data_IF_099019643130
#
_entry.id   IF_099019643130
#
_cell.length_a   1.000
_cell.length_b   1.000
_cell.length_c   1.000
_cell.angle_alpha   90.00
_cell.angle_beta   90.00
_cell.angle_gamma   90.00
#
_symmetry.space_group_name_H-M   'P 1'
#
loop_
_entity.id
_entity.type
_entity.pdbx_description
1 polymer ?
#
# COMPACT_ATOMS: atom_id res chain seq x y z
N UNK A 1 19.33 13.07 -19.28
CA UNK A 1 18.10 12.84 -20.11
C UNK A 1 17.60 14.07 -21.04
N UNK A 2 17.01 14.28 -21.75
CA UNK A 2 16.35 14.91 -22.38
C UNK A 2 14.56 14.93 -22.10
N UNK A 3 14.13 15.64 -21.42
CA UNK A 3 12.82 15.67 -21.54
C UNK A 3 12.11 14.87 -22.48
N UNK A 4 11.04 13.81 -22.33
CA UNK A 4 10.30 13.86 -23.20
C UNK A 4 9.19 14.41 -22.96
N UNK A 5 8.34 15.34 -23.86
CA UNK A 5 7.32 16.09 -23.08
C UNK A 5 6.22 15.96 -23.41
N UNK A 6 6.50 15.00 -24.91
CA UNK A 6 5.24 14.60 -25.58
C UNK A 6 4.31 13.69 -24.47
N UNK A 7 5.82 12.53 -24.04
CA UNK A 7 5.44 11.15 -23.41
C UNK A 7 4.90 11.85 -22.01
N UNK A 8 5.33 12.45 -21.34
CA UNK A 8 4.74 13.30 -19.60
C UNK A 8 3.62 13.78 -20.23
N UNK A 9 3.25 14.36 -21.26
CA UNK A 9 1.84 14.90 -21.36
C UNK A 9 0.66 13.81 -21.24
N UNK A 10 0.88 12.89 -22.37
CA UNK A 10 0.08 11.71 -22.97
C UNK A 10 0.14 10.95 -21.07
N UNK A 11 0.91 10.98 -20.66
CA UNK A 11 1.07 9.72 -19.56
C UNK A 11 0.12 10.85 -17.71
N UNK A 12 0.18 12.39 -18.16
CA UNK A 12 -0.60 13.10 -17.43
C UNK A 12 -1.94 13.44 -17.86
N UNK A 13 -2.85 12.58 -19.01
CA UNK A 13 -3.46 12.83 -19.46
C UNK A 13 -4.74 11.76 -19.19
N UNK A 14 -3.57 10.37 -19.71
CA UNK A 14 -4.42 8.62 -19.81
C UNK A 14 -4.06 8.23 -18.60
N UNK A 15 -3.18 8.19 -17.97
CA UNK A 15 -2.61 7.23 -16.70
C UNK A 15 -2.77 8.77 -14.98
N UNK A 16 -3.33 9.51 -15.08
CA UNK A 16 -3.57 10.83 -14.03
C UNK A 16 -4.13 9.56 -12.67
N UNK A 17 -3.04 9.21 -12.05
CA UNK A 17 -3.96 8.53 -10.67
C UNK A 17 -5.23 8.94 -9.79
N UNK A 18 -5.21 10.43 -9.59
CA UNK A 18 -6.69 11.09 -9.48
C UNK A 18 -7.92 10.62 -10.04
N UNK A 19 -7.57 10.23 -10.88
CA UNK A 19 -9.07 10.03 -12.01
C UNK A 19 -9.46 8.49 -11.46
N UNK A 20 -8.34 7.42 -11.40
CA UNK A 20 -8.26 6.43 -11.27
C UNK A 20 -8.91 6.34 -9.70
N UNK A 21 -8.27 7.20 -8.60
CA UNK A 21 -8.81 6.86 -7.17
C UNK A 21 -10.32 8.21 -6.86
N UNK A 22 -10.21 8.61 -7.70
CA UNK A 22 -11.91 9.70 -7.61
C UNK A 22 -13.16 9.04 -6.68
N UNK A 23 -13.50 7.65 -6.93
CA UNK A 23 -14.22 6.90 -6.55
C UNK A 23 -13.64 6.66 -5.01
N UNK A 24 -12.70 6.38 -4.37
CA UNK A 24 -12.08 6.23 -2.95
C UNK A 24 -12.27 7.47 -2.27
N UNK A 25 -11.94 8.61 -3.03
CA UNK A 25 -11.99 10.26 -1.96
C UNK A 25 -13.37 10.29 -2.28
N UNK A 26 -14.23 10.26 -3.36
CA UNK A 26 -15.58 10.75 -3.12
C UNK A 26 -16.59 9.71 -2.32
N UNK A 27 -16.24 8.56 -2.28
CA UNK A 27 -17.28 7.26 -1.49
C UNK A 27 -17.14 6.79 -0.65
N UNK A 28 -15.15 6.40 -0.67
CA UNK A 28 -15.24 5.39 0.24
C UNK A 28 -14.57 6.60 1.62
N UNK A 29 -14.03 7.45 1.72
CA UNK A 29 -13.68 8.16 2.47
C UNK A 29 -14.40 8.95 3.21
N UNK A 30 -15.43 9.62 2.66
CA UNK A 30 -16.54 10.69 3.16
C UNK A 30 -17.39 9.04 4.01
N UNK A 31 -17.82 7.93 3.61
CA UNK A 31 -18.60 7.08 4.48
C UNK A 31 -17.51 6.61 5.97
N UNK A 32 -16.41 6.59 5.49
CA UNK A 32 -15.34 6.61 6.27
C UNK A 32 -15.40 7.50 7.64
N UNK A 33 -15.09 8.82 7.34
CA UNK A 33 -15.60 10.09 7.81
C UNK A 33 -17.05 10.50 9.10
N UNK A 34 -17.92 9.84 8.64
CA UNK A 34 -19.31 9.87 9.18
C UNK A 34 -19.20 8.68 10.44
N UNK A 35 -18.16 8.02 10.57
CA UNK A 35 -17.98 7.49 12.10
C UNK A 35 -16.81 7.81 12.67
N UNK A 36 -15.65 7.87 11.83
CA UNK A 36 -14.18 8.53 12.48
C UNK A 36 -13.65 9.67 11.55
N UNK A 37 -13.74 11.18 12.15
CA UNK A 37 -12.89 11.83 11.81
C UNK A 37 -11.13 11.41 11.27
N UNK A 38 -10.35 11.01 12.49
CA UNK A 38 -8.86 10.89 12.08
C UNK A 38 -8.75 9.67 11.40
N UNK A 39 -9.68 8.69 10.99
CA UNK A 39 -9.13 7.25 10.46
C UNK A 39 -9.78 7.96 8.17
N UNK A 40 -10.30 8.90 8.93
CA UNK A 40 -10.30 9.33 7.43
C UNK A 40 -9.78 10.19 6.50
N UNK A 41 -8.97 11.48 7.90
CA UNK A 41 -7.72 12.10 7.71
C UNK A 41 -6.33 11.45 6.86
N UNK A 42 -6.33 10.44 8.40
CA UNK A 42 -4.99 8.75 8.03
C UNK A 42 -5.45 8.67 6.65
N UNK A 43 -6.80 7.97 6.17
CA UNK A 43 -6.75 7.46 4.37
C UNK A 43 -6.24 8.32 3.41
N UNK A 44 -7.00 9.63 3.88
CA UNK A 44 -6.71 10.62 2.70
C UNK A 44 -5.41 11.17 2.51
N UNK A 45 -4.34 10.57 3.86
CA UNK A 45 -3.23 10.78 3.59
C UNK A 45 -2.38 9.17 2.85
N UNK A 46 -2.71 8.40 2.97
CA UNK A 46 -2.71 6.99 1.86
C UNK A 46 -2.60 7.48 0.55
N UNK A 47 -3.99 7.83 -0.09
CA UNK A 47 -4.50 8.26 -0.98
C UNK A 47 -3.55 9.11 -1.22
N UNK A 48 -3.05 10.31 -0.87
CA UNK A 48 -2.51 12.01 -1.22
C UNK A 48 -0.75 11.26 -1.54
N UNK A 49 -0.36 10.40 -0.87
CA UNK A 49 0.93 9.67 -0.91
C UNK A 49 1.27 8.87 -1.84
N UNK A 50 0.25 8.07 -2.28
CA UNK A 50 0.14 7.06 -3.83
C UNK A 50 -0.38 7.97 -4.89
N UNK A 51 -1.24 8.66 -4.82
CA UNK A 51 -1.14 9.77 -6.20
C UNK A 51 -0.27 10.05 -6.16
N UNK A 52 0.98 10.97 -5.18
CA UNK A 52 1.64 12.14 -5.23
C UNK A 52 2.81 11.11 -5.51
N UNK A 53 3.52 9.76 -5.53
CA UNK A 53 3.94 9.27 -6.01
C UNK A 53 3.81 8.50 -7.64
N UNK A 54 2.96 8.11 -7.75
CA UNK A 54 3.04 7.93 -9.03
C UNK A 54 2.93 8.85 -10.27
N UNK A 55 2.14 10.45 -9.76
CA UNK A 55 3.01 11.18 -10.62
C UNK A 55 3.86 11.58 -10.53
N UNK A 56 4.66 11.88 -9.53
CA UNK A 56 6.36 12.08 -9.72
C UNK A 56 6.43 10.82 -10.68
N UNK A 57 6.64 9.93 -10.90
CA UNK A 57 6.99 8.46 -11.04
C UNK A 57 6.94 8.70 -12.72
N UNK A 58 5.67 9.30 -13.19
CA UNK A 58 5.72 9.44 -14.58
C UNK A 58 6.41 10.29 -15.06
N UNK A 59 6.72 11.50 -14.11
CA UNK A 59 7.76 12.74 -14.47
C UNK A 59 9.21 12.43 -14.90
N UNK A 60 9.66 11.43 -13.40
CA UNK A 60 10.49 10.58 -13.51
C UNK A 60 10.84 9.52 -14.88
N UNK A 61 9.98 8.86 -15.38
CA UNK A 61 9.56 8.14 -16.49
C UNK A 61 9.90 8.76 -17.86
N UNK A 62 9.14 9.82 -17.89
CA UNK A 62 9.14 10.77 -18.51
C UNK A 62 11.08 11.20 -19.07
N UNK A 63 11.96 11.52 -17.57
CA UNK A 63 12.81 12.43 -17.68
C UNK A 63 12.91 13.61 -17.71
N UNK A 64 11.71 14.00 -17.08
CA UNK A 64 11.18 15.88 -17.27
C UNK A 64 11.38 15.95 -15.45
N UNK A 65 11.99 15.06 -14.75
CA UNK A 65 12.34 15.61 -13.43
C UNK A 65 13.73 16.55 -13.25
N UNK A 66 13.89 17.74 -12.89
CA UNK A 66 15.19 18.00 -12.36
C UNK A 66 16.16 17.37 -11.29
N UNK A 67 17.52 17.43 -11.36
CA UNK A 67 17.79 16.83 -10.03
C UNK A 67 17.69 16.88 -8.97
N UNK A 68 16.85 18.27 -8.71
CA UNK A 68 16.67 18.87 -7.42
C UNK A 68 15.09 17.85 -6.80
N UNK A 69 14.32 17.42 -7.66
CA UNK A 69 13.17 16.97 -7.79
C UNK A 69 13.18 15.38 -7.69
N UNK A 70 14.53 14.84 -8.20
CA UNK A 70 14.94 13.42 -8.40
C UNK A 70 15.50 12.83 -6.75
N UNK A 71 16.19 13.93 -6.30
CA UNK A 71 16.86 13.73 -4.75
C UNK A 71 15.41 13.62 -3.79
N UNK A 72 14.49 14.86 -4.32
CA UNK A 72 13.11 14.92 -3.30
C UNK A 72 12.19 13.18 -3.49
N UNK A 73 12.34 12.96 -4.42
CA UNK A 73 11.23 11.79 -4.76
C UNK A 73 12.59 10.44 -4.16
N UNK A 74 13.30 10.52 -4.28
CA UNK A 74 14.39 9.36 -3.85
C UNK A 74 14.34 9.43 -2.40
N UNK A 75 14.04 11.11 -1.55
CA UNK A 75 14.47 10.65 0.09
C UNK A 75 13.01 10.34 0.43
N UNK A 76 11.67 10.56 -0.80
CA UNK A 76 10.39 10.36 -0.21
C UNK A 76 10.22 8.69 -0.17
N UNK A 77 10.76 8.38 -1.45
CA UNK A 77 11.05 6.54 -1.54
C UNK A 77 11.36 6.16 -0.05
N UNK A 78 12.41 6.55 0.39
CA UNK A 78 13.56 6.03 1.81
C UNK A 78 12.34 6.17 2.54
N UNK A 79 11.40 7.64 2.95
CA UNK A 79 10.67 7.46 3.82
C UNK A 79 9.71 6.41 3.65
N UNK A 80 9.30 6.15 2.82
CA UNK A 80 8.21 5.21 2.05
C UNK A 80 8.17 4.02 2.75
N UNK A 81 9.48 3.40 2.11
CA UNK A 81 9.95 2.41 2.58
C UNK A 81 9.58 2.01 4.03
N UNK A 82 10.19 2.79 4.86
CA UNK A 82 10.19 3.11 6.30
C UNK A 82 8.86 2.75 7.19
N UNK A 83 7.84 3.61 6.00
CA UNK A 83 6.10 3.81 6.75
C UNK A 83 5.70 2.35 6.46
N UNK A 84 6.51 1.60 5.56
CA UNK A 84 5.33 0.63 4.91
C UNK A 84 6.02 -0.79 5.76
N UNK A 85 7.31 -0.65 6.66
CA UNK A 85 7.72 -2.02 7.47
C UNK A 85 7.46 -1.19 8.81
N UNK A 86 6.82 -0.16 8.98
CA UNK A 86 5.79 0.16 10.01
C UNK A 86 4.42 -0.86 10.12
N UNK A 87 3.97 -0.22 8.58
CA UNK A 87 2.84 -0.61 8.76
C UNK A 87 2.20 -2.01 8.70
N UNK A 88 3.31 -2.86 7.71
CA UNK A 88 3.29 -4.32 8.27
C UNK A 88 3.73 -4.92 9.81
N UNK A 89 4.69 -4.22 10.51
CA UNK A 89 4.58 -4.40 11.79
C UNK A 89 2.98 -3.93 12.70
N UNK A 90 2.05 -3.05 12.50
CA UNK A 90 1.26 -3.11 13.02
C UNK A 90 0.70 -4.00 12.45
N UNK A 91 0.15 -4.26 11.38
CA UNK A 91 -0.67 -5.55 11.06
C UNK A 91 -0.66 -6.43 12.00
N UNK A 92 0.75 -7.58 11.85
CA UNK A 92 1.14 -8.28 12.78
C UNK A 92 0.31 -7.71 14.13
N UNK A 93 0.38 -6.94 14.94
CA UNK A 93 0.21 -6.66 15.78
C UNK A 93 -1.47 -6.88 15.83
N UNK A 94 -2.58 -6.64 14.54
CA UNK A 94 -3.66 -6.83 14.89
C UNK A 94 -4.36 -8.35 14.41
N UNK A 95 -3.33 -9.07 14.05
CA UNK A 95 -3.21 -10.37 14.10
C UNK A 95 -3.01 -11.13 15.52
N UNK A 96 -2.34 -10.23 16.06
CA UNK A 96 -2.25 -10.96 17.81
C UNK A 96 -3.51 -10.67 18.30
N UNK A 97 -4.29 -9.22 18.34
CA UNK A 97 -5.43 -9.22 18.39
C UNK A 97 -6.19 -9.84 18.40
N UNK A 98 -6.57 -10.46 16.70
CA UNK A 98 -7.68 -11.52 16.62
C UNK A 98 -7.51 -12.38 17.24
N UNK A 99 -6.24 -12.59 17.68
CA UNK A 99 -5.98 -13.82 18.22
C UNK A 99 -6.43 -14.30 19.46
N UNK A 100 -6.39 -13.23 20.35
CA UNK A 100 -7.06 -12.99 21.49
C UNK A 100 -8.35 -12.67 21.32
N UNK A 101 -9.42 -11.92 20.61
CA UNK A 101 -10.51 -12.15 20.42
C UNK A 101 -11.00 -13.30 20.41
N UNK A 102 -10.40 -14.54 19.46
CA UNK A 102 -10.59 -15.68 19.13
C UNK A 102 -10.78 -16.58 20.50
N UNK A 103 -9.70 -16.27 21.15
CA UNK A 103 -9.46 -17.07 22.77
C UNK A 103 -11.22 -16.60 23.65
N UNK A 104 -11.43 -15.27 23.52
CA UNK A 104 -12.27 -14.88 24.40
C UNK A 104 -14.04 -15.55 23.80
N UNK A 105 -13.96 -15.32 22.24
CA UNK A 105 -15.14 -16.20 21.53
C UNK A 105 -14.98 -17.43 21.96
N UNK A 106 -14.14 -18.47 21.76
CA UNK A 106 -14.06 -19.51 22.30
C UNK A 106 -14.31 -19.95 23.83
N UNK A 107 -14.05 -19.25 25.21
CA UNK A 107 -14.38 -18.78 26.24
C UNK A 107 -15.79 -18.66 26.52
N UNK A 108 -16.37 -17.91 25.66
CA UNK A 108 -17.97 -18.06 25.65
C UNK A 108 -18.59 -18.92 25.06
N UNK A 109 -18.24 -19.91 24.43
CA UNK A 109 -18.73 -21.22 23.39
C UNK A 109 -19.14 -20.50 22.53
N UNK A 110 -18.96 -19.60 21.99
CA UNK A 110 -19.41 -19.00 20.29
C UNK A 110 -19.07 -19.92 19.69
N UNK A 111 -17.27 -19.89 19.26
CA UNK A 111 -16.56 -20.58 18.42
C UNK A 111 -16.24 -22.21 19.28
N UNK A 112 -16.14 -23.01 18.13
CA UNK A 112 -15.67 -24.59 18.97
C UNK A 112 -14.00 -24.26 18.58
N UNK A 113 -14.03 -25.70 18.90
CA UNK A 113 -12.06 -26.26 19.34
C UNK A 113 -11.43 -25.91 17.96
N UNK A 114 -12.12 -26.45 16.89
CA UNK A 114 -11.84 -26.43 15.67
C UNK A 114 -11.70 -25.58 14.89
N UNK A 115 -12.24 -24.84 14.76
CA UNK A 115 -12.69 -23.13 14.61
C UNK A 115 -11.50 -22.31 15.18
N UNK A 116 -11.24 -22.18 16.34
CA UNK A 116 -10.17 -21.95 17.32
C UNK A 116 -8.60 -22.25 16.75
N UNK A 117 -8.48 -23.80 16.42
CA UNK A 117 -7.46 -24.28 16.02
C UNK A 117 -7.00 -23.60 14.26
N UNK A 118 -8.18 -23.46 13.52
CA UNK A 118 -8.05 -22.90 12.30
C UNK A 118 -7.55 -21.10 12.59
N UNK A 119 -8.27 -20.52 13.19
CA UNK A 119 -8.02 -19.31 13.64
C UNK A 119 -6.27 -19.35 14.13
N UNK A 120 -6.17 -19.91 14.58
CA UNK A 120 -4.38 -20.05 15.35
C UNK A 120 -3.39 -20.42 14.10
N UNK A 121 -4.01 -21.08 13.33
CA UNK A 121 -2.69 -21.51 11.82
C UNK A 121 -3.47 -20.11 10.92
N UNK A 122 -4.12 -19.80 10.47
CA UNK A 122 -4.51 -18.70 10.21
C UNK A 122 -3.50 -17.25 9.86
N UNK A 123 -3.54 -17.50 11.33
CA UNK A 123 -3.33 -15.48 12.34
C UNK A 123 -1.18 -15.97 11.88
N UNK A 124 -0.98 -17.54 12.72
CA UNK A 124 0.39 -18.27 12.51
C UNK A 124 1.23 -17.76 10.65
N UNK A 125 0.01 -17.99 9.86
CA UNK A 125 0.59 -17.81 8.59
C UNK A 125 0.64 -16.56 7.97
N UNK A 126 -0.43 -15.41 8.04
CA UNK A 126 -0.53 -14.19 8.02
C UNK A 126 0.70 -13.21 8.41
N UNK A 127 1.34 -14.00 9.62
CA UNK A 127 2.50 -13.34 10.40
C UNK A 127 3.56 -13.55 9.98
N UNK A 128 4.01 -14.76 9.46
CA UNK A 128 4.94 -14.96 8.36
C UNK A 128 4.93 -14.44 7.07
N UNK A 129 4.05 -14.76 6.52
CA UNK A 129 3.53 -13.69 5.24
C UNK A 129 4.02 -12.16 5.40
N UNK A 130 3.57 -11.37 6.93
CA UNK A 130 3.66 -10.50 6.71
C UNK A 130 5.49 -10.22 7.57
N UNK A 131 6.14 -11.26 7.89
CA UNK A 131 7.38 -11.03 7.77
C UNK A 131 8.33 -11.11 7.11
N UNK A 132 8.00 -11.98 5.72
CA UNK A 132 8.35 -12.21 4.67
C UNK A 132 8.10 -10.38 3.83
N UNK A 133 7.42 -9.91 3.73
CA UNK A 133 7.04 -8.53 3.82
C UNK A 133 8.34 -7.78 4.29
N UNK A 134 8.24 -7.74 5.51
CA UNK A 134 9.00 -6.31 6.33
C UNK A 134 10.58 -6.59 5.50
N UNK A 135 10.86 -7.94 5.43
CA UNK A 135 12.57 -9.03 5.20
C UNK A 135 12.48 -7.64 3.83
N UNK A 136 11.62 -8.16 2.88
CA UNK A 136 12.21 -7.53 1.53
C UNK A 136 11.84 -5.74 1.76
N UNK A 137 10.91 -5.56 2.28
CA UNK A 137 11.33 -3.98 2.59
C UNK A 137 12.36 -3.53 3.27
N UNK A 138 13.15 -3.98 4.21
CA UNK A 138 14.40 -4.10 4.46
C UNK A 138 15.46 -3.98 3.70
N UNK A 139 15.88 -5.36 2.96
CA UNK A 139 16.49 -5.10 2.08
C UNK A 139 16.66 -4.06 0.36
N UNK A 140 15.67 -3.70 0.40
CA UNK A 140 15.09 -2.65 -0.20
C UNK A 140 15.56 -1.35 -0.33
N UNK A 141 15.51 -1.29 1.77
CA UNK A 141 15.76 0.58 2.16
C UNK A 141 17.62 -0.02 2.20
N UNK A 142 17.78 -1.11 2.40
CA UNK A 142 19.35 -1.68 2.35
C UNK A 142 20.11 -0.99 0.83
N UNK A 143 19.53 -1.52 -0.10
CA UNK A 143 19.68 -1.26 -1.35
C UNK A 143 20.09 0.27 -1.47
N UNK A 144 18.60 0.70 -1.39
CA UNK A 144 18.41 2.31 -1.70
C UNK A 144 19.81 3.60 -0.57
N UNK A 145 19.94 3.28 0.59
CA UNK A 145 20.74 4.06 1.57
C UNK A 145 21.91 3.53 0.88
N UNK A 146 22.59 3.01 0.38
CA UNK A 146 23.55 2.65 -0.45
C UNK A 146 23.97 3.25 -1.94
N UNK A 147 23.08 3.91 -1.71
CA UNK A 147 22.82 5.55 -3.33
C UNK A 147 24.05 6.04 -2.80
N UNK A 148 24.89 6.14 -3.84
CA UNK A 148 26.50 6.87 -3.36
C UNK A 148 26.41 8.53 -4.84
N UNK A 149 25.68 7.81 -5.78
CA UNK A 149 25.56 8.93 -7.08
C UNK A 149 24.31 8.80 -7.51
N UNK A 150 24.09 9.45 -8.74
CA UNK A 150 22.47 10.18 -9.10
C UNK A 150 21.75 9.00 -10.09
N UNK A 151 22.95 7.65 -10.38
CA UNK A 151 22.40 6.83 -10.84
C UNK A 151 22.07 5.57 -9.71
N UNK A 152 22.86 5.46 -8.93
CA UNK A 152 22.31 4.81 -7.96
C UNK A 152 20.69 5.17 -7.58
N UNK A 153 21.10 6.46 -7.40
CA UNK A 153 19.42 6.75 -6.59
C UNK A 153 17.91 6.62 -7.98
N UNK A 154 18.50 6.90 -9.25
CA UNK A 154 17.62 6.28 -10.19
C UNK A 154 17.07 4.78 -10.10
N UNK A 155 18.70 3.92 -10.05
CA UNK A 155 17.83 2.37 -9.90
C UNK A 155 17.25 2.46 -8.17
N UNK A 156 17.48 3.05 -7.59
CA UNK A 156 16.51 2.85 -6.08
C UNK A 156 15.04 3.01 -6.32
N UNK A 157 14.63 4.34 -6.87
CA UNK A 157 13.50 4.46 -7.72
C UNK A 157 12.83 3.39 -8.50
N UNK A 158 13.74 2.75 -9.58
CA UNK A 158 12.62 2.46 -10.66
C UNK A 158 12.39 0.58 -10.05
N UNK A 159 13.48 0.51 -8.69
CA UNK A 159 13.19 -0.83 -8.01
C UNK A 159 12.15 -0.73 -7.29
N UNK A 160 12.06 0.51 -6.69
CA UNK A 160 11.27 0.76 -5.87
C UNK A 160 9.24 0.57 -6.76
N UNK A 161 9.30 1.05 -7.84
CA UNK A 161 8.39 1.10 -9.04
C UNK A 161 8.41 0.17 -9.04
N UNK A 162 9.29 -1.15 -9.35
CA UNK A 162 9.27 -2.28 -9.67
C UNK A 162 8.59 -3.43 -9.02
N UNK A 163 9.11 -3.02 -7.56
CA UNK A 163 8.00 -3.75 -6.51
C UNK A 163 6.91 -3.41 -6.57
N UNK A 164 6.28 -2.59 -6.42
CA UNK A 164 5.43 -1.77 -6.13
C UNK A 164 4.48 -2.06 -7.00
N UNK A 165 4.53 -2.07 -8.49
CA UNK A 165 3.94 -2.90 -9.53
C UNK A 165 4.08 -4.38 -9.60
N UNK A 166 5.11 -5.27 -9.25
CA UNK A 166 4.88 -6.65 -9.37
C UNK A 166 4.10 -7.39 -7.74
N UNK A 167 3.90 -6.64 -7.03
CA UNK A 167 3.56 -6.62 -5.82
C UNK A 167 2.51 -5.79 -5.59
N UNK A 168 1.44 -5.53 -5.94
CA UNK A 168 1.14 -4.43 -6.35
C UNK A 168 0.07 -3.58 -5.09
N UNK A 169 0.09 -4.41 -4.03
CA UNK A 169 -0.06 -4.35 -2.59
C UNK A 169 0.71 -2.82 -1.57
N UNK A 170 1.76 -3.68 -2.85
CA UNK A 170 3.14 -2.67 -1.96
C UNK A 170 3.19 -1.46 -1.74
N UNK A 171 2.48 -0.49 -3.04
CA UNK A 171 3.06 1.42 -2.79
C UNK A 171 1.73 1.77 -1.61
N UNK A 172 0.54 1.37 -1.62
CA UNK A 172 -0.31 1.81 -0.48
C UNK A 172 0.28 1.64 0.93
N UNK A 173 1.06 0.35 0.49
CA UNK A 173 1.89 -0.49 2.03
C UNK A 173 2.81 0.74 2.26
N UNK A 174 3.62 1.15 1.74
CA UNK A 174 4.56 2.05 1.71
C UNK A 174 4.52 3.30 1.90
N UNK A 175 3.21 3.82 1.95
CA UNK A 175 2.56 5.16 2.35
C UNK A 175 1.53 4.61 3.32
N UNK A 176 1.86 3.71 4.01
CA UNK A 176 1.74 3.45 5.66
C UNK A 176 0.01 2.65 5.36
N UNK A 177 -0.96 2.29 4.19
CA UNK A 177 -1.99 1.54 4.55
C UNK A 177 -1.76 0.50 4.57
N UNK A 178 -2.66 -0.06 5.32
CA UNK A 178 -2.94 -1.58 6.15
C UNK A 178 -4.01 -1.96 5.30
N UNK A 179 -3.94 -3.56 5.12
CA UNK A 179 -5.03 -4.42 4.03
C UNK A 179 -5.74 -5.21 5.28
N UNK A 180 -7.00 -5.48 4.81
CA UNK A 180 -8.05 -5.94 5.94
C UNK A 180 -7.96 -7.63 6.01
N UNK A 181 -7.39 -7.92 7.64
CA UNK A 181 -6.98 -9.12 8.00
C UNK A 181 -8.13 -9.88 8.80
N UNK A 182 -9.39 -9.90 8.09
CA UNK A 182 -10.73 -11.00 8.53
C UNK A 182 -10.75 -11.84 8.64
N UNK A 183 -9.79 -12.57 9.64
CA UNK A 183 -9.31 -13.84 9.50
C UNK A 183 -10.80 -14.56 10.53
N UNK A 184 -10.91 -14.01 11.83
CA UNK A 184 -12.46 -14.74 11.94
C UNK A 184 -13.10 -15.08 11.50
N UNK A 185 -13.61 -13.90 10.40
CA UNK A 185 -14.98 -13.51 9.67
C UNK A 185 -14.59 -14.82 8.42
N UNK A 186 -13.35 -14.85 8.19
CA UNK A 186 -12.58 -15.90 7.33
C UNK A 186 -12.74 -17.36 7.68
N UNK A 187 -13.08 -17.57 8.79
CA UNK A 187 -12.92 -19.04 9.24
C UNK A 187 -14.37 -19.43 9.49
N UNK A 188 -14.95 -18.42 10.26
CA UNK A 188 -15.92 -18.38 10.68
C UNK A 188 -17.27 -18.45 9.99
N UNK A 189 -17.02 -17.65 8.86
CA UNK A 189 -18.28 -17.30 7.88
C UNK A 189 -19.13 -16.55 8.45
N UNK A 190 -19.15 -15.66 9.38
CA UNK A 190 -19.43 -14.39 10.01
C UNK A 190 -19.22 -13.21 9.85
N UNK A 191 -19.98 -12.68 8.50
CA UNK A 191 -20.18 -12.09 8.23
C UNK A 191 -20.67 -10.65 9.53
N UNK A 192 -19.96 -9.75 9.89
CA UNK A 192 -20.63 -8.70 10.26
C UNK A 192 -21.02 -7.92 9.48
N UNK A 193 -22.46 -7.57 9.71
CA UNK A 193 -23.13 -6.68 8.99
C UNK A 193 -22.01 -5.63 9.37
N UNK A 194 -21.67 -4.22 7.97
CA UNK A 194 -21.09 -3.46 8.21
C UNK A 194 -22.12 -1.89 7.92
N UNK A 195 -22.29 -1.11 8.15
CA UNK A 195 -22.65 -0.17 8.34
C UNK A 195 -22.22 1.00 7.23
N UNK A 196 -20.59 1.07 8.01
CA UNK A 196 -19.60 1.53 7.25
C UNK A 196 -18.42 0.98 6.72
N UNK A 197 -17.99 1.80 5.76
CA UNK A 197 -16.03 1.31 5.20
C UNK A 197 -15.27 1.62 5.68
N UNK A 198 -14.24 0.67 6.30
CA UNK A 198 -12.98 0.83 7.14
C UNK A 198 -11.92 1.27 6.53
N UNK A 199 -11.36 1.56 6.43
CA UNK A 199 -9.32 2.42 6.29
C UNK A 199 -8.76 1.24 5.23
N UNK A 200 -8.93 0.04 6.11
CA UNK A 200 -8.74 -1.53 5.06
C UNK A 200 -8.96 -1.61 3.94
N UNK A 201 -10.25 -1.49 3.68
CA UNK A 201 -10.75 -1.44 2.47
C UNK A 201 -10.52 -0.53 1.13
N UNK A 202 -9.59 0.34 1.87
CA UNK A 202 -9.26 1.65 1.34
C UNK A 202 -8.26 1.43 0.99
N UNK A 203 -7.16 0.45 1.56
CA UNK A 203 -6.04 0.11 1.31
C UNK A 203 -5.54 -0.90 0.42
N UNK A 204 -7.16 -1.81 0.72
CA UNK A 204 -7.49 -2.76 -0.82
C UNK A 204 -7.50 -2.52 -2.23
N UNK A 205 -8.32 -1.57 -2.47
CA UNK A 205 -8.75 -0.71 -3.04
C UNK A 205 -7.84 0.22 -4.48
N UNK A 206 -7.05 0.96 -3.36
CA UNK A 206 -5.85 1.76 -3.50
C UNK A 206 -4.76 0.67 -4.21
N UNK A 207 -4.48 -0.68 -3.74
CA UNK A 207 -3.23 -1.46 -3.87
C UNK A 207 -3.84 -2.02 -5.47
N UNK A 208 -5.49 -1.71 -5.85
CA UNK A 208 -5.71 -2.57 -7.34
C UNK A 208 -5.74 -1.57 -8.14
N UNK A 209 -5.82 0.01 -7.43
CA UNK A 209 -6.11 0.97 -8.84
C UNK A 209 -4.24 1.46 -9.01
N UNK A 210 -3.58 1.04 -8.21
CA UNK A 210 -2.26 2.14 -7.97
C UNK A 210 -1.39 0.87 -9.01
N UNK A 211 -1.61 -0.39 -9.53
CA UNK A 211 -1.17 -1.43 -10.81
C UNK A 211 -2.05 -0.86 -11.88
N UNK A 212 -3.58 -0.53 -11.62
CA UNK A 212 -4.19 0.13 -13.18
C UNK A 212 -3.30 1.06 -13.23
N UNK A 213 -2.54 2.09 -13.00
CA UNK A 213 -1.90 2.96 -13.02
C UNK A 213 -0.50 2.65 -13.37
N UNK A 214 0.26 2.16 -13.00
CA UNK A 214 1.32 1.15 -13.76
C UNK A 214 1.67 0.87 -14.84
N UNK A 215 0.36 -0.19 -15.06
CA UNK A 215 0.13 -1.06 -16.08
C UNK A 215 -0.41 0.30 -17.41
N UNK A 216 -0.62 1.37 -17.18
CA UNK A 216 -0.72 2.22 -18.16
C UNK A 216 0.15 2.77 -18.00
N UNK A 217 1.23 3.67 -16.95
CA UNK A 217 2.38 4.19 -17.33
C UNK A 217 3.35 3.08 -18.41
N UNK A 218 3.32 1.85 -18.07
CA UNK A 218 4.14 0.75 -18.91
C UNK A 218 3.61 0.82 -20.55
N UNK A 219 2.52 0.46 -20.98
CA UNK A 219 1.98 0.39 -21.72
C UNK A 219 2.77 1.82 -22.84
N UNK A 220 2.87 3.10 -22.22
CA UNK A 220 3.37 4.27 -22.95
C UNK A 220 4.74 3.89 -22.86
N UNK A 221 6.20 3.13 -22.51
CA UNK A 221 7.07 3.33 -21.91
C UNK A 221 7.45 2.27 -23.10
N UNK A 222 6.15 1.50 -24.01
CA UNK A 222 6.72 0.39 -25.02
C UNK A 222 7.44 -0.65 -24.28
N UNK A 223 7.28 -1.25 -23.22
CA UNK A 223 7.93 -2.64 -22.61
C UNK A 223 6.97 -3.60 -22.62
#
# INVERSE_FOLDING_TARGET
>A
MKCDYILYKSLEEECNPDDYFNWIREELIPSIREYSEDLAEETEEWVDCTSGFLRRYMKFASGCMTDAELYRLYSDVLKMINEGIQAREYQKSLADDQLNEARELYAQEIINEDELIDIKHSVKEVKRALDEDIEQLEELKDFCIKAEDKFDVVMCIERVATTAHNRGVMLPVMCGAYLPEDIIDAVTGWEREREYTRPEDVGLWLSRDAVKVFECIKEFKGM
#
